data_IF_651630018104
#
_entry.id   IF_651630018104
#
_cell.length_a   1.000
_cell.length_b   1.000
_cell.length_c   1.000
_cell.angle_alpha   90.00
_cell.angle_beta   90.00
_cell.angle_gamma   90.00
#
_symmetry.space_group_name_H-M   'P 1'
#
loop_
_entity.id
_entity.type
_entity.pdbx_description
1 polymer ?
#
# COMPACT_ATOMS: atom_id res chain seq x y z
N UNK A 1 -50.68 -30.22 -19.86
CA UNK A 1 -49.36 -30.19 -20.57
C UNK A 1 -48.75 -28.72 -21.26
N UNK A 2 -49.66 -27.66 -21.65
CA UNK A 2 -48.87 -26.70 -21.86
C UNK A 2 -48.68 -25.35 -21.08
N UNK A 3 -49.59 -25.61 -19.72
CA UNK A 3 -49.65 -24.99 -18.68
C UNK A 3 -48.20 -25.26 -17.85
N UNK A 4 -48.04 -26.81 -17.90
CA UNK A 4 -47.56 -27.41 -16.97
C UNK A 4 -45.99 -27.25 -17.23
N UNK A 5 -45.83 -26.80 -19.33
CA UNK A 5 -44.42 -26.43 -19.39
C UNK A 5 -43.99 -25.11 -19.56
N UNK A 6 -45.14 -24.36 -18.74
CA UNK A 6 -45.14 -22.88 -18.60
C UNK A 6 -44.03 -22.48 -17.05
N UNK A 7 -44.84 -23.07 -16.38
CA UNK A 7 -44.53 -23.29 -15.25
C UNK A 7 -43.74 -23.91 -14.76
N UNK A 8 -43.14 -24.54 -15.75
CA UNK A 8 -41.48 -25.11 -15.47
C UNK A 8 -40.22 -24.25 -16.39
N UNK A 9 -40.51 -23.77 -16.92
CA UNK A 9 -39.79 -22.64 -17.93
C UNK A 9 -39.84 -21.03 -17.05
N UNK A 10 -40.86 -20.88 -16.37
CA UNK A 10 -40.48 -19.43 -15.22
C UNK A 10 -40.01 -20.08 -13.98
N UNK A 11 -40.21 -21.33 -13.37
CA UNK A 11 -39.60 -21.61 -12.47
C UNK A 11 -37.89 -21.76 -12.66
N UNK A 12 -37.60 -22.56 -13.58
CA UNK A 12 -35.85 -22.51 -14.36
C UNK A 12 -35.69 -20.66 -14.79
N UNK A 13 -36.61 -20.28 -15.11
CA UNK A 13 -35.72 -19.03 -15.03
C UNK A 13 -35.27 -18.54 -13.57
N UNK A 14 -36.26 -18.45 -12.69
CA UNK A 14 -35.78 -17.44 -11.31
C UNK A 14 -35.04 -18.02 -10.81
N UNK A 15 -34.98 -19.24 -10.66
CA UNK A 15 -33.66 -20.66 -10.04
C UNK A 15 -32.51 -19.89 -10.87
N UNK A 16 -32.42 -19.40 -12.33
CA UNK A 16 -31.44 -19.16 -12.75
C UNK A 16 -31.06 -17.84 -12.81
N UNK A 17 -31.30 -17.16 -12.38
CA UNK A 17 -31.64 -15.33 -12.16
C UNK A 17 -31.04 -15.43 -10.51
N UNK A 18 -31.13 -16.63 -9.62
CA UNK A 18 -31.04 -16.32 -8.46
C UNK A 18 -29.50 -17.40 -8.44
N UNK A 19 -28.92 -17.77 -9.04
CA UNK A 19 -28.44 -18.24 -9.33
C UNK A 19 -26.73 -17.44 -9.43
N UNK A 20 -27.31 -16.74 -11.21
CA UNK A 20 -26.28 -15.87 -11.58
C UNK A 20 -26.41 -14.77 -10.94
N UNK A 21 -27.11 -13.75 -9.96
CA UNK A 21 -26.84 -13.02 -9.11
C UNK A 21 -26.14 -13.46 -7.77
N UNK A 22 -26.20 -14.67 -7.55
CA UNK A 22 -24.80 -15.32 -6.40
C UNK A 22 -23.61 -15.32 -6.94
N UNK A 23 -23.71 -15.61 -8.17
CA UNK A 23 -22.30 -15.75 -8.75
C UNK A 23 -21.52 -14.27 -9.22
N UNK A 24 -22.26 -13.51 -9.02
CA UNK A 24 -21.85 -11.95 -9.20
C UNK A 24 -21.58 -11.64 -7.94
N UNK A 25 -22.53 -11.61 -6.96
CA UNK A 25 -22.23 -11.23 -5.72
C UNK A 25 -21.08 -11.56 -5.21
N UNK A 26 -20.34 -12.73 -5.50
CA UNK A 26 -18.92 -13.54 -5.34
C UNK A 26 -18.04 -12.72 -5.77
N UNK A 27 -18.09 -11.75 -7.41
CA UNK A 27 -16.77 -11.35 -7.81
C UNK A 27 -16.35 -9.56 -6.55
N UNK A 28 -17.07 -9.61 -6.21
CA UNK A 28 -17.10 -8.06 -5.26
C UNK A 28 -15.93 -8.48 -4.16
N UNK A 29 -15.91 -9.48 -3.08
CA UNK A 29 -14.85 -9.84 -2.61
C UNK A 29 -14.01 -10.62 -2.86
N UNK A 30 -13.98 -11.19 -4.11
CA UNK A 30 -12.46 -11.59 -4.63
C UNK A 30 -11.44 -10.26 -4.96
N UNK A 31 -11.93 -9.61 -5.48
CA UNK A 31 -11.84 -8.36 -6.20
C UNK A 31 -10.84 -7.48 -4.75
N UNK A 32 -11.48 -7.55 -3.95
CA UNK A 32 -11.21 -6.99 -2.84
C UNK A 32 -9.89 -7.77 -2.14
N UNK A 33 -9.73 -8.73 -1.81
CA UNK A 33 -8.62 -10.17 -1.44
C UNK A 33 -7.74 -9.55 -2.62
N UNK A 34 -7.75 -9.51 -3.69
CA UNK A 34 -7.17 -9.14 -4.35
C UNK A 34 -6.09 -7.94 -4.41
N UNK A 35 -7.03 -6.98 -4.59
CA UNK A 35 -6.03 -5.64 -4.45
C UNK A 35 -5.65 -5.31 -3.21
N UNK A 36 -6.27 -6.16 -2.07
CA UNK A 36 -5.29 -6.18 -0.34
C UNK A 36 -4.09 -7.23 -0.88
N UNK A 37 -4.04 -8.33 -1.28
CA UNK A 37 -2.64 -9.02 -1.66
C UNK A 37 -1.52 -8.49 -2.18
N UNK A 38 -2.07 -7.84 -3.63
CA UNK A 38 -1.24 -6.96 -3.94
C UNK A 38 -0.44 -5.53 -3.46
N UNK A 39 -1.07 -5.16 -2.95
CA UNK A 39 -1.17 -3.68 -1.93
C UNK A 39 0.26 -4.23 -0.67
N UNK A 40 -0.33 -5.10 -0.27
CA UNK A 40 0.59 -5.81 0.79
C UNK A 40 2.06 -6.09 0.47
N UNK A 41 1.97 -7.08 -0.62
CA UNK A 41 3.22 -7.37 -1.66
C UNK A 41 3.78 -6.15 -1.58
N UNK A 42 3.33 -5.28 -2.33
CA UNK A 42 3.88 -3.56 -2.61
C UNK A 42 4.37 -2.97 -1.16
N UNK A 43 3.85 -3.04 -0.53
CA UNK A 43 4.46 -2.45 1.09
C UNK A 43 5.85 -3.18 1.41
N UNK A 44 5.84 -4.70 1.38
CA UNK A 44 6.96 -5.53 1.51
C UNK A 44 7.85 -5.12 0.46
N UNK A 45 7.90 -4.29 -0.35
CA UNK A 45 8.57 -3.95 -1.04
C UNK A 45 9.43 -3.12 -0.69
N UNK A 46 8.64 -1.70 -0.46
CA UNK A 46 8.81 -0.33 -0.25
C UNK A 46 9.27 -0.50 1.28
N UNK A 47 9.67 -1.73 2.25
CA UNK A 47 9.91 -1.90 3.61
C UNK A 47 11.50 -2.35 3.09
N UNK A 48 11.44 -3.58 2.23
CA UNK A 48 13.03 -3.81 1.98
C UNK A 48 13.40 -2.87 1.27
N UNK A 49 13.20 -1.88 0.27
CA UNK A 49 13.60 -0.86 -0.08
C UNK A 49 14.25 -0.18 0.95
N UNK A 50 13.39 0.33 1.49
CA UNK A 50 14.12 1.11 2.88
C UNK A 50 15.14 0.22 3.66
N UNK A 51 15.29 -1.02 3.87
CA UNK A 51 16.10 -1.87 4.73
C UNK A 51 17.24 -2.00 3.72
N UNK A 52 17.18 -1.60 2.45
CA UNK A 52 18.51 -1.85 1.75
C UNK A 52 19.28 -0.60 1.41
N UNK A 53 18.41 0.59 1.02
CA UNK A 53 19.49 1.61 0.76
C UNK A 53 20.19 1.56 1.73
N UNK A 54 21.52 2.31 0.86
CA UNK A 54 22.67 2.51 2.58
C UNK A 54 22.47 4.11 2.94
N UNK A 55 22.78 3.93 4.10
CA UNK A 55 22.65 5.28 5.02
C UNK A 55 23.00 6.37 4.80
N UNK A 56 24.15 6.43 4.19
CA UNK A 56 24.24 7.82 2.86
C UNK A 56 23.61 8.18 2.16
N UNK A 57 22.61 7.35 0.97
CA UNK A 57 21.60 7.88 0.48
C UNK A 57 20.45 7.99 1.32
N UNK A 58 19.81 7.15 2.00
CA UNK A 58 18.80 7.52 3.34
C UNK A 58 19.03 8.75 3.72
N UNK A 59 20.43 9.42 4.13
CA UNK A 59 20.22 10.82 4.75
C UNK A 59 20.62 11.84 3.72
N UNK A 60 20.65 11.63 2.56
CA UNK A 60 20.74 12.16 1.36
C UNK A 60 19.88 13.64 1.13
N UNK A 61 20.14 14.66 0.09
CA UNK A 61 19.41 15.35 -0.08
C UNK A 61 18.46 15.03 -1.17
N UNK A 62 19.14 13.72 -1.94
CA UNK A 62 18.52 12.88 -3.36
C UNK A 62 17.78 12.08 -2.70
N UNK A 63 17.77 11.69 -1.25
CA UNK A 63 16.82 10.56 -1.07
C UNK A 63 15.66 10.39 -1.43
N UNK A 64 15.38 8.80 -1.43
CA UNK A 64 13.67 8.91 -1.91
C UNK A 64 13.12 9.09 -0.99
N UNK A 65 12.79 9.26 0.13
CA UNK A 65 12.84 9.40 1.08
C UNK A 65 13.13 10.96 1.62
N UNK A 66 12.50 12.09 1.09
CA UNK A 66 12.65 13.68 1.86
C UNK A 66 12.37 13.67 3.22
N UNK A 67 13.26 14.73 4.09
CA UNK A 67 12.68 14.85 5.46
C UNK A 67 11.50 15.46 5.58
N UNK A 68 10.55 15.16 6.29
CA UNK A 68 9.67 15.72 6.31
C UNK A 68 9.55 17.31 6.90
N UNK A 69 8.67 18.64 6.54
CA UNK A 69 7.30 18.04 5.66
C UNK A 69 7.28 17.69 4.36
N UNK A 70 8.81 17.53 3.81
CA UNK A 70 8.80 17.25 2.43
C UNK A 70 8.00 16.09 1.96
N UNK A 71 7.36 15.56 1.19
CA UNK A 71 6.99 14.52 0.67
C UNK A 71 7.48 14.19 -0.49
N UNK A 72 7.62 13.05 -1.18
CA UNK A 72 7.78 12.39 -2.42
C UNK A 72 6.82 11.69 -3.04
N UNK A 73 5.45 11.88 -3.96
CA UNK A 73 4.53 11.60 -4.70
C UNK A 73 4.67 10.48 -5.60
N UNK A 74 4.32 9.43 -6.16
CA UNK A 74 4.74 8.54 -7.36
C UNK A 74 3.73 8.05 -7.45
N UNK A 75 2.97 7.90 -8.74
CA UNK A 75 2.24 6.34 -9.23
C UNK A 75 2.87 5.34 -9.45
N UNK A 76 2.41 4.13 -9.36
CA UNK A 76 3.05 2.76 -9.42
C UNK A 76 2.03 1.90 -9.87
N UNK A 77 2.88 1.31 -10.43
CA UNK A 77 1.91 -0.45 -10.77
C UNK A 77 1.83 -1.32 -9.61
N UNK A 78 1.10 -1.60 -9.03
CA UNK A 78 1.20 -2.84 -7.74
C UNK A 78 1.05 -3.86 -7.96
N UNK A 79 0.04 -4.27 -9.33
CA UNK A 79 -0.13 -5.84 -9.54
C UNK A 79 -0.98 -5.56 -11.21
N UNK A 80 -1.53 -6.87 -11.38
CA UNK A 80 -2.09 -6.71 -12.59
C UNK A 80 -3.48 -7.73 -12.44
N UNK A 81 -4.41 -7.13 -12.78
CA UNK A 81 -5.77 -7.76 -12.34
C UNK A 81 -5.54 -9.18 -14.17
N UNK A 82 -6.46 -10.03 -14.19
CA UNK A 82 -6.35 -10.89 -15.30
C UNK A 82 -6.88 -10.24 -16.30
N UNK A 83 -6.22 -10.43 -17.76
CA UNK A 83 -6.47 -9.90 -18.95
C UNK A 83 -5.39 -8.72 -19.19
N UNK A 84 -4.66 -8.69 -17.89
CA UNK A 84 -3.07 -7.59 -17.86
C UNK A 84 -3.74 -6.30 -17.85
N UNK A 85 -4.88 -5.94 -17.28
CA UNK A 85 -5.26 -4.60 -16.56
C UNK A 85 -4.09 -4.05 -15.43
N UNK A 86 -3.91 -3.26 -15.46
CA UNK A 86 -2.57 -2.99 -14.57
C UNK A 86 -3.65 -1.87 -13.24
N UNK A 87 -3.42 -2.64 -11.68
CA UNK A 87 -3.49 -2.04 -10.79
C UNK A 87 -2.56 -0.72 -10.06
N UNK A 88 -3.24 0.63 -10.69
CA UNK A 88 -2.33 1.47 -10.69
C UNK A 88 -2.26 1.83 -8.59
N UNK A 89 -1.43 2.51 -8.62
CA UNK A 89 -1.83 3.13 -6.59
C UNK A 89 -0.55 4.63 -6.27
N UNK A 90 -1.42 5.33 -5.54
CA UNK A 90 0.01 6.20 -4.96
C UNK A 90 0.63 5.84 -4.02
N UNK A 91 1.97 6.14 -3.88
CA UNK A 91 2.77 6.12 -2.87
C UNK A 91 3.68 7.30 -2.41
N UNK A 92 3.19 7.63 -1.30
CA UNK A 92 4.13 9.03 -0.43
C UNK A 92 4.85 8.17 -0.08
N UNK A 93 6.06 9.06 0.18
CA UNK A 93 7.48 8.66 0.82
C UNK A 93 7.77 10.08 1.78
N UNK A 94 8.18 9.71 2.84
CA UNK A 94 9.03 10.69 3.97
C UNK A 94 9.35 10.05 5.01
N UNK A 95 10.54 10.77 5.83
CA UNK A 95 11.55 10.13 6.46
C UNK A 95 11.62 11.22 7.85
N UNK A 96 11.14 10.48 8.93
CA UNK A 96 11.85 11.58 10.11
C UNK A 96 12.86 11.30 10.82
N UNK A 97 13.72 12.34 11.64
CA UNK A 97 14.71 11.58 12.31
C UNK A 97 14.20 12.08 13.74
N UNK A 98 15.05 10.85 14.49
CA UNK A 98 14.91 11.28 15.60
C UNK A 98 15.42 12.03 16.57
N UNK A 99 14.71 13.05 17.52
CA UNK A 99 14.70 13.75 18.30
C UNK A 99 16.55 13.95 19.40
N UNK A 100 16.89 12.64 19.39
CA UNK A 100 18.22 12.37 19.86
C UNK A 100 19.40 12.51 19.10
N UNK A 101 18.87 12.30 17.61
CA UNK A 101 20.33 12.49 17.02
C UNK A 101 20.99 13.95 16.91
N UNK A 102 22.18 13.96 16.36
CA UNK A 102 22.65 15.66 16.57
C UNK A 102 21.98 16.85 15.57
N UNK A 103 22.27 17.66 15.85
CA UNK A 103 21.44 18.67 15.16
C UNK A 103 22.13 18.54 13.33
N UNK A 104 23.13 17.76 13.29
CA UNK A 104 23.66 18.04 11.69
C UNK A 104 22.45 17.03 11.24
N UNK A 105 21.98 16.11 11.98
CA UNK A 105 20.70 14.99 11.35
C UNK A 105 19.88 15.31 11.31
N UNK A 106 19.06 16.48 11.73
CA UNK A 106 17.90 17.19 12.06
C UNK A 106 17.13 17.18 13.49
N UNK A 107 18.08 16.67 14.41
CA UNK A 107 17.32 16.19 15.71
C UNK A 107 18.09 16.85 16.85
N UNK A 108 17.61 17.46 17.81
CA UNK A 108 18.39 17.89 19.00
C UNK A 108 19.29 17.59 20.01
N UNK A 109 19.77 16.36 20.25
CA UNK A 109 20.70 15.87 21.25
C UNK A 109 21.88 16.54 21.09
N UNK A 110 22.71 16.29 22.14
CA UNK A 110 23.97 16.83 22.22
C UNK A 110 25.01 15.57 22.31
N UNK A 111 25.96 15.76 22.33
CA UNK A 111 27.35 15.07 23.25
C UNK A 111 27.41 14.77 24.07
N UNK A 112 26.48 14.63 25.22
CA UNK A 112 26.11 14.22 26.39
C UNK A 112 24.77 13.36 26.11
N UNK A 113 23.82 13.49 25.43
CA UNK A 113 22.62 12.88 25.16
C UNK A 113 23.04 11.47 23.85
N UNK A 114 23.48 12.12 23.04
CA UNK A 114 23.72 10.88 22.37
C UNK A 114 25.57 11.01 22.31
N UNK A 115 26.32 10.56 23.09
CA UNK A 115 28.01 10.44 23.28
C UNK A 115 28.10 9.34 22.06
N UNK A 116 27.55 8.53 21.36
CA UNK A 116 28.34 7.32 20.38
C UNK A 116 27.70 8.41 18.83
N UNK A 117 26.99 9.20 19.19
CA UNK A 117 27.02 10.04 17.46
C UNK A 117 25.56 9.36 16.69
N UNK A 118 24.91 7.87 17.15
CA UNK A 118 24.24 7.54 16.20
C UNK A 118 23.18 8.13 15.73
N UNK A 119 23.15 7.64 14.72
CA UNK A 119 21.76 8.10 13.67
C UNK A 119 20.63 7.21 13.79
N UNK A 120 19.47 8.09 13.99
CA UNK A 120 18.01 7.06 13.91
C UNK A 120 17.26 7.87 13.05
N UNK A 121 16.60 7.20 12.16
CA UNK A 121 15.76 7.83 11.23
C UNK A 121 14.63 6.79 11.02
N UNK A 122 13.17 7.60 11.02
CA UNK A 122 12.14 6.46 10.77
C UNK A 122 11.39 7.06 9.10
N UNK A 123 11.76 5.95 8.48
CA UNK A 123 11.14 5.88 7.22
C UNK A 123 9.91 5.71 6.77
N UNK A 124 8.89 5.99 6.44
CA UNK A 124 7.50 6.35 5.93
C UNK A 124 7.04 6.27 4.23
N UNK A 125 6.48 4.93 4.42
CA UNK A 125 5.68 4.99 2.96
C UNK A 125 4.47 4.75 3.26
N UNK A 126 3.71 5.75 2.97
CA UNK A 126 1.85 5.19 2.84
C UNK A 126 2.09 5.01 1.43
N UNK A 127 1.00 3.63 1.01
CA UNK A 127 0.36 4.15 -0.53
C UNK A 127 -1.09 3.79 -0.66
N UNK A 128 -1.49 4.72 -1.13
CA UNK A 128 -3.09 5.09 -1.56
C UNK A 128 -3.92 4.49 -2.73
N UNK A 129 -4.44 3.88 -2.48
CA UNK A 129 -5.46 2.64 -3.72
C UNK A 129 -7.10 3.01 -3.71
N UNK A 130 -7.67 2.22 -4.68
CA UNK A 130 -8.94 2.50 -4.89
C UNK A 130 -9.93 0.91 -5.35
N UNK A 131 -10.76 0.82 -4.44
CA UNK A 131 -11.53 -0.62 -4.59
C UNK A 131 -13.11 0.05 -4.92
N UNK A 132 -13.79 -0.50 -6.32
CA UNK A 132 -14.71 0.53 -6.53
C UNK A 132 -14.47 2.00 -6.48
N UNK A 133 -15.28 2.68 -6.00
CA UNK A 133 -15.14 3.68 -4.78
C UNK A 133 -14.61 4.18 -3.68
N UNK A 134 -14.12 3.70 -3.00
CA UNK A 134 -13.82 3.55 -1.98
C UNK A 134 -12.44 3.82 -2.12
N UNK A 135 -11.57 4.58 -1.57
CA UNK A 135 -10.16 4.93 -1.06
C UNK A 135 -9.58 4.43 -0.01
N UNK A 136 -8.66 3.63 -0.25
CA UNK A 136 -7.94 2.66 1.03
C UNK A 136 -6.33 3.29 1.44
N UNK A 137 -5.90 3.25 2.20
CA UNK A 137 -5.02 3.69 2.74
C UNK A 137 -3.90 2.67 3.26
N UNK A 138 -2.73 2.23 3.16
CA UNK A 138 -1.90 1.26 3.99
C UNK A 138 -0.62 2.22 3.91
N UNK A 139 0.37 2.00 5.29
CA UNK A 139 1.26 2.43 5.53
C UNK A 139 2.55 1.66 6.19
N UNK A 140 3.53 1.71 5.84
CA UNK A 140 4.82 0.63 6.43
C UNK A 140 6.09 1.34 6.78
N UNK A 141 6.48 2.09 7.96
CA UNK A 141 7.54 2.16 8.57
C UNK A 141 8.89 1.53 8.68
N UNK A 142 9.26 2.02 8.57
CA UNK A 142 10.98 1.32 8.60
C UNK A 142 11.98 2.30 9.69
N UNK A 143 12.37 1.41 10.56
CA UNK A 143 13.32 2.66 11.57
C UNK A 143 14.77 1.97 10.97
N UNK A 144 16.04 2.78 10.83
CA UNK A 144 17.21 2.34 10.34
C UNK A 144 17.81 3.58 11.23
N UNK A 145 19.10 2.62 12.05
CA UNK A 145 19.82 3.29 12.86
C UNK A 145 21.34 3.08 12.35
N UNK A 146 22.16 3.80 12.45
CA UNK A 146 23.88 3.24 11.95
C UNK A 146 24.51 4.65 13.22
#
# INVERSE_FOLDING_TARGET
MLVEMTVAMVLLTTIGMVVFKSTIDLIAPRQSILHQNVSDAYLSYESAYAERVSFEVLTSNSSPWPIYPSKTSSTVEIGKLPGAIPIMATVVRTRIPDPNNLSSAGGSGTTDTNPAEMETWRVESHMTYQIGDETYVKSRSTVRTQ
#
